data_IF_978491463044
#
_entry.id   IF_978491463044
#
_cell.length_a   1.000
_cell.length_b   1.000
_cell.length_c   1.000
_cell.angle_alpha   90.00
_cell.angle_beta   90.00
_cell.angle_gamma   90.00
#
_symmetry.space_group_name_H-M   'P 1'
#
loop_
_entity.id
_entity.type
_entity.pdbx_description
1 polymer ?
#
# COMPACT_ATOMS: atom_id res chain seq x y z
N UNK A 1 2.92 12.16 -16.52
CA UNK A 1 1.90 11.68 -15.37
C UNK A 1 2.30 13.18 -14.31
N UNK A 2 0.92 14.52 -14.78
CA UNK A 2 1.71 15.53 -14.57
C UNK A 2 1.20 15.57 -13.07
N UNK A 3 1.94 16.07 -12.16
CA UNK A 3 1.77 15.94 -10.79
C UNK A 3 1.24 17.58 -10.50
N UNK A 4 -0.31 17.68 -10.38
CA UNK A 4 -1.64 18.46 -10.42
C UNK A 4 -0.91 18.92 -8.79
N UNK A 5 -0.90 20.09 -7.85
CA UNK A 5 0.07 20.19 -6.84
C UNK A 5 -0.91 20.12 -5.57
N UNK A 6 -1.34 19.15 -4.92
CA UNK A 6 -1.90 18.54 -3.90
C UNK A 6 -2.63 19.59 -2.69
N UNK A 7 -2.58 20.71 -2.78
CA UNK A 7 -2.73 21.95 -2.40
C UNK A 7 -4.40 21.21 -1.15
N UNK A 8 -5.07 20.99 -1.64
CA UNK A 8 -6.23 20.60 -1.08
C UNK A 8 -6.61 19.29 -0.17
N UNK A 9 -5.19 18.08 -0.33
CA UNK A 9 -4.79 17.29 0.15
C UNK A 9 -4.29 17.45 1.25
N UNK A 10 -3.05 18.28 1.43
CA UNK A 10 -2.14 18.36 2.66
C UNK A 10 -2.81 18.85 3.66
N UNK A 11 -3.82 19.31 4.00
CA UNK A 11 -5.06 19.66 5.11
C UNK A 11 -5.62 18.56 5.72
N UNK A 12 -6.11 17.78 4.95
CA UNK A 12 -6.83 16.70 5.19
C UNK A 12 -6.21 15.51 5.13
N UNK A 13 -5.35 15.25 4.74
CA UNK A 13 -4.26 14.00 4.91
C UNK A 13 -2.85 14.65 5.18
N UNK A 14 -2.47 14.53 6.83
CA UNK A 14 -0.78 14.90 7.36
C UNK A 14 0.37 14.07 6.29
N UNK A 15 1.49 15.18 6.19
CA UNK A 15 2.62 14.56 5.20
C UNK A 15 3.03 13.44 5.43
N UNK A 16 2.64 12.31 6.32
CA UNK A 16 2.99 11.10 6.42
C UNK A 16 2.37 10.18 5.44
N UNK A 17 0.79 10.38 5.24
CA UNK A 17 0.18 9.99 4.56
C UNK A 17 0.53 10.12 3.01
N UNK A 18 0.95 11.48 2.72
CA UNK A 18 0.86 11.69 1.33
C UNK A 18 2.71 11.46 0.91
N UNK A 19 3.50 11.40 1.70
CA UNK A 19 4.31 10.64 1.14
C UNK A 19 4.63 9.20 1.45
N UNK A 20 3.52 8.34 1.69
CA UNK A 20 3.28 7.11 1.83
C UNK A 20 2.24 6.80 -0.16
N UNK A 21 1.45 7.56 0.19
CA UNK A 21 0.56 7.82 -1.29
C UNK A 21 1.88 7.86 -2.47
N UNK A 22 2.53 9.22 -2.76
CA UNK A 22 3.64 9.09 -3.30
C UNK A 22 4.71 8.34 -3.76
N UNK A 23 5.48 7.88 -2.56
CA UNK A 23 6.12 7.08 -2.55
C UNK A 23 5.90 5.82 -2.18
N UNK A 24 5.24 4.71 -2.52
CA UNK A 24 4.49 3.58 -1.79
C UNK A 24 5.81 2.53 -1.46
N UNK A 25 5.41 1.29 -0.76
CA UNK A 25 6.20 0.73 -0.29
C UNK A 25 5.66 -0.67 -0.68
N UNK A 26 7.27 -1.55 -0.71
CA UNK A 26 6.64 -2.55 -0.73
C UNK A 26 5.64 -3.41 -2.21
N UNK A 27 5.68 -2.57 -2.76
CA UNK A 27 4.95 -2.67 -4.22
C UNK A 27 5.05 -3.96 -5.27
N UNK A 28 6.12 -4.79 -4.49
CA UNK A 28 6.57 -5.72 -5.37
C UNK A 28 5.75 -7.24 -4.47
N UNK A 29 5.59 -7.92 -5.68
CA UNK A 29 5.06 -9.50 -4.79
C UNK A 29 5.93 -10.25 -4.51
N UNK A 30 6.03 -11.05 -3.25
CA UNK A 30 6.69 -11.61 -3.27
C UNK A 30 6.82 -13.09 -3.69
N UNK A 31 7.97 -13.97 -3.94
CA UNK A 31 8.39 -15.14 -4.71
C UNK A 31 7.75 -16.05 -3.82
N UNK A 32 7.91 -15.99 -2.79
CA UNK A 32 7.62 -17.14 -1.51
C UNK A 32 6.77 -16.95 -0.62
N UNK A 33 5.54 -16.31 -0.44
CA UNK A 33 4.79 -15.56 0.23
C UNK A 33 4.13 -16.91 0.96
N UNK A 34 4.45 -16.87 2.50
CA UNK A 34 3.40 -17.81 2.89
C UNK A 34 2.19 -17.80 3.08
N UNK A 35 1.64 -16.16 3.41
CA UNK A 35 0.09 -16.41 2.92
C UNK A 35 0.01 -15.33 2.01
N UNK A 36 -1.39 -15.42 1.17
CA UNK A 36 -1.61 -14.35 0.78
C UNK A 36 -3.50 -14.37 0.59
N UNK A 37 -3.46 -12.83 0.83
CA UNK A 37 -5.31 -12.56 0.44
C UNK A 37 -5.71 -11.51 -0.02
N UNK A 38 -6.57 -11.30 -0.75
CA UNK A 38 -7.10 -10.00 -1.54
C UNK A 38 -8.47 -10.04 -1.57
N UNK A 39 -8.62 -8.51 -1.53
CA UNK A 39 -9.94 -8.01 -0.71
C UNK A 39 -10.21 -6.59 -1.99
N UNK A 40 -11.15 -6.82 -1.80
CA UNK A 40 -12.38 -5.93 -2.69
C UNK A 40 -13.15 -4.80 -2.28
N UNK A 41 -12.96 -3.45 -2.28
CA UNK A 41 -14.38 -2.73 -1.71
C UNK A 41 -14.83 -2.14 -2.97
N UNK A 42 -16.27 -2.47 -3.10
CA UNK A 42 -16.86 -2.34 -4.21
C UNK A 42 -17.83 -1.02 -4.07
N UNK A 43 -17.23 0.19 -2.82
CA UNK A 43 -17.90 1.31 -3.13
C UNK A 43 -17.29 2.15 -3.49
N UNK A 44 -15.64 2.23 -3.54
CA UNK A 44 -14.87 3.02 -4.04
C UNK A 44 -14.17 2.39 -5.10
N UNK A 45 -14.26 0.82 -5.24
CA UNK A 45 -13.44 0.35 -6.39
C UNK A 45 -12.21 -0.03 -6.42
N UNK A 46 -11.92 0.39 -4.73
CA UNK A 46 -10.32 -0.16 -4.11
C UNK A 46 -9.83 -1.66 -4.09
N UNK A 47 -9.14 -2.26 -4.82
CA UNK A 47 -8.49 -3.67 -4.59
C UNK A 47 -7.41 -3.77 -3.95
N UNK A 48 -7.15 -4.58 -2.75
CA UNK A 48 -5.79 -4.84 -2.08
C UNK A 48 -5.87 -6.34 -2.30
N UNK A 49 -4.19 -6.28 -2.45
CA UNK A 49 -3.62 -8.16 -2.77
C UNK A 49 -2.52 -7.75 -1.48
N UNK A 50 -2.47 -8.48 -0.27
CA UNK A 50 -1.34 -8.90 0.95
C UNK A 50 -0.96 -9.91 0.67
N UNK A 51 0.79 -10.24 0.66
CA UNK A 51 1.36 -10.71 0.96
C UNK A 51 2.14 -11.42 2.22
N UNK A 52 2.29 -12.12 2.56
CA UNK A 52 3.32 -11.74 4.30
C UNK A 52 4.14 -13.42 3.89
N UNK A 53 5.11 -13.46 3.93
CA UNK A 53 6.13 -14.37 4.52
C UNK A 53 7.00 -14.19 5.95
N UNK A 54 6.69 -14.96 6.37
CA UNK A 54 7.48 -15.26 7.87
C UNK A 54 8.62 -16.11 7.66
N UNK A 55 10.04 -15.51 8.05
CA UNK A 55 10.76 -15.68 8.61
C UNK A 55 11.09 -16.74 9.61
N UNK A 56 11.50 -17.83 9.60
CA UNK A 56 11.26 -18.77 10.63
C UNK A 56 12.49 -18.44 10.79
N UNK A 57 12.27 -17.57 12.15
CA UNK A 57 12.96 -17.87 13.23
C UNK A 57 13.55 -18.97 14.45
N UNK A 58 14.52 -19.95 13.86
CA UNK A 58 14.53 -21.05 14.58
C UNK A 58 15.64 -20.30 15.78
N UNK A 59 15.05 -20.66 16.88
CA UNK A 59 15.56 -20.86 18.14
C UNK A 59 17.10 -21.39 18.44
#
# INVERSE_FOLDING_TARGET
MTQQPDFLLDGLYGDLVMDHYRNPRNLRLLSDADVEAEEFNPFCGDRARLQLASMNIVM
#
